data_IF_309863191628
#
_entry.id   IF_309863191628
#
_cell.length_a   1.000
_cell.length_b   1.000
_cell.length_c   1.000
_cell.angle_alpha   90.00
_cell.angle_beta   90.00
_cell.angle_gamma   90.00
#
_symmetry.space_group_name_H-M   'P 1'
#
loop_
_entity.id
_entity.type
_entity.pdbx_description
1 polymer ?
#
# COMPACT_ATOMS: atom_id res chain seq x y z
N UNK A 1 18.51 9.87 -14.53
CA UNK A 1 18.41 8.75 -13.78
C UNK A 1 16.74 8.75 -13.09
N UNK A 2 15.72 7.77 -13.90
CA UNK A 2 14.36 7.68 -13.34
C UNK A 2 14.08 7.13 -11.80
N UNK A 3 14.28 8.22 -10.92
CA UNK A 3 14.31 7.88 -9.91
C UNK A 3 12.88 6.89 -8.83
N UNK A 4 12.10 5.93 -10.00
CA UNK A 4 11.20 5.58 -10.12
C UNK A 4 10.72 4.50 -8.44
N UNK A 5 9.63 4.75 -7.93
CA UNK A 5 9.46 4.26 -6.56
C UNK A 5 9.35 2.26 -6.84
N UNK A 6 10.43 1.78 -6.71
CA UNK A 6 10.65 0.03 -6.44
C UNK A 6 10.82 -0.01 -4.96
N UNK A 7 10.17 -1.45 -5.13
CA UNK A 7 10.24 -2.10 -3.65
C UNK A 7 8.90 -1.74 -2.67
N UNK A 8 9.49 -2.16 -1.28
CA UNK A 8 8.83 -1.79 -0.05
C UNK A 8 8.23 -0.43 0.23
N UNK A 9 7.13 0.20 0.70
CA UNK A 9 6.87 1.68 0.87
C UNK A 9 5.99 1.54 1.86
N UNK A 10 6.42 2.18 3.26
CA UNK A 10 5.33 2.40 4.46
C UNK A 10 5.01 3.95 4.37
N UNK A 11 3.63 4.03 4.26
CA UNK A 11 2.96 5.38 4.03
C UNK A 11 2.48 5.76 6.03
N UNK A 12 3.20 6.50 6.51
CA UNK A 12 2.92 7.18 8.01
C UNK A 12 1.70 8.37 7.48
N UNK A 13 1.09 8.95 8.39
CA UNK A 13 0.32 9.75 8.93
C UNK A 13 1.06 10.77 10.05
N UNK A 14 0.50 12.16 9.66
CA UNK A 14 1.06 13.51 10.22
C UNK A 14 1.66 12.90 11.77
N UNK A 15 1.11 12.15 12.66
CA UNK A 15 0.89 10.85 13.70
C UNK A 15 2.20 10.34 14.09
N UNK A 16 2.80 10.03 12.74
CA UNK A 16 3.68 8.66 12.59
C UNK A 16 3.40 7.50 12.80
N UNK A 17 1.54 6.94 12.79
CA UNK A 17 1.06 5.96 12.53
C UNK A 17 0.97 5.49 11.12
N UNK A 18 1.50 4.30 11.01
CA UNK A 18 1.07 3.56 9.69
C UNK A 18 -0.39 3.28 8.75
N UNK A 19 -0.42 4.18 7.94
CA UNK A 19 -2.06 4.10 7.23
C UNK A 19 -1.97 3.22 6.12
N UNK A 20 -0.92 3.13 5.38
CA UNK A 20 -0.59 2.23 4.51
C UNK A 20 0.90 1.11 4.31
N UNK A 21 0.45 0.06 3.76
CA UNK A 21 2.07 -0.56 3.57
C UNK A 21 1.39 -0.98 2.35
N UNK A 22 2.86 -1.16 1.34
CA UNK A 22 2.53 -1.90 -0.38
C UNK A 22 3.79 -1.41 -0.84
N UNK A 23 3.70 -2.40 -2.15
CA UNK A 23 4.96 -2.36 -3.05
C UNK A 23 4.98 -1.36 -4.42
N UNK A 24 5.92 -1.04 -4.66
CA UNK A 24 5.96 -0.18 -5.83
C UNK A 24 7.15 -1.25 -7.10
N UNK A 25 6.55 -1.20 -8.24
CA UNK A 25 7.76 -1.78 -9.17
C UNK A 25 7.48 -0.41 -10.14
N UNK A 26 8.60 -0.15 -10.63
CA UNK A 26 8.82 1.03 -11.59
C UNK A 26 8.09 2.05 -11.54
N UNK A 27 7.64 2.47 -10.72
CA UNK A 27 6.72 3.98 -9.39
C UNK A 27 5.30 3.28 -10.05
N UNK A 28 5.08 2.44 -10.48
CA UNK A 28 3.15 1.81 -10.03
C UNK A 28 3.12 0.96 -9.21
N UNK A 29 2.09 1.14 -8.38
CA UNK A 29 1.47 -0.20 -7.42
C UNK A 29 1.84 -1.44 -7.89
N UNK A 30 2.42 -2.74 -7.02
CA UNK A 30 2.79 -4.16 -7.59
C UNK A 30 2.75 -4.56 -6.10
N UNK A 31 1.86 -6.10 -6.36
CA UNK A 31 2.18 -7.10 -5.21
C UNK A 31 1.27 -6.50 -4.46
N UNK A 32 1.18 -6.63 -2.89
CA UNK A 32 0.19 -6.95 -1.66
C UNK A 32 0.59 -5.67 -1.06
N UNK A 33 -0.81 -4.80 -0.79
CA UNK A 33 -0.99 -3.66 -0.30
C UNK A 33 -2.11 -3.89 0.63
N UNK A 34 -1.44 -3.34 2.13
CA UNK A 34 -2.48 -3.20 3.53
C UNK A 34 -2.81 -1.57 3.23
N UNK A 35 -4.26 -1.58 4.28
CA UNK A 35 -4.38 0.10 4.39
C UNK A 35 -4.69 0.00 6.20
N UNK A 36 -3.96 0.56 6.72
CA UNK A 36 -5.16 0.42 8.62
C UNK A 36 -5.74 1.70 8.44
N UNK A 37 -7.00 1.92 8.90
CA UNK A 37 -7.75 3.08 9.78
C UNK A 37 -7.22 3.70 10.32
N UNK A 38 -7.85 4.90 11.10
CA UNK A 38 -7.05 5.60 12.16
C UNK A 38 -6.12 5.28 13.00
N UNK A 39 -7.37 4.41 13.80
CA UNK A 39 -6.89 3.30 14.90
C UNK A 39 -5.79 2.40 15.05
N UNK A 40 -5.17 2.22 13.55
CA UNK A 40 -4.18 1.46 13.13
C UNK A 40 -4.38 -0.23 12.98
N UNK A 41 -5.99 -0.39 13.34
CA UNK A 41 -6.87 -1.20 12.79
C UNK A 41 -6.60 -2.07 11.02
N UNK A 42 -6.49 -3.18 10.83
CA UNK A 42 -6.20 -3.44 9.11
C UNK A 42 -7.98 -2.80 8.58
N UNK A 43 -8.11 -2.18 7.65
CA UNK A 43 -8.98 -1.41 7.26
C UNK A 43 -9.04 -2.82 5.61
N UNK A 44 -8.56 -2.44 4.58
CA UNK A 44 -8.10 -3.59 3.52
C UNK A 44 -7.05 -4.12 3.29
N UNK A 45 -7.16 -5.18 2.76
CA UNK A 45 -6.35 -5.67 1.61
C UNK A 45 -6.17 -5.46 0.48
N UNK A 46 -5.16 -5.51 -0.67
CA UNK A 46 -5.33 -5.40 -1.78
C UNK A 46 -4.24 -5.92 -2.65
N UNK A 47 -4.43 -6.45 -3.38
CA UNK A 47 -3.02 -6.78 -4.64
C UNK A 47 -3.61 -6.16 -5.74
N UNK A 48 -1.85 -5.47 -6.24
CA UNK A 48 -2.06 -4.87 -7.49
C UNK A 48 -0.52 -5.53 -8.59
N UNK A 49 -1.43 -5.41 -9.86
CA UNK A 49 -0.52 -6.06 -10.84
C UNK A 49 -0.21 -4.81 -11.88
N UNK A 50 0.99 -3.85 -11.71
CA UNK A 50 1.39 -2.84 -12.89
C UNK A 50 0.69 -1.98 -12.86
N UNK A 51 -0.24 -1.77 -11.43
CA UNK A 51 -0.87 -0.36 -11.20
C UNK A 51 -2.21 -0.71 -10.67
N UNK A 52 -2.57 -1.97 -11.68
CA UNK A 52 -3.65 -2.23 -11.39
C UNK A 52 -4.36 -2.84 -10.10
N UNK A 53 -5.57 -3.02 -9.16
CA UNK A 53 -6.04 -3.51 -8.33
C UNK A 53 -6.22 -4.84 -9.68
N UNK A 54 -6.09 -6.06 -8.34
CA UNK A 54 -6.67 -7.38 -9.32
C UNK A 54 -7.57 -8.17 -8.08
N UNK A 55 -7.17 -7.95 -6.71
CA UNK A 55 -7.73 -8.53 -5.71
C UNK A 55 -7.88 -7.17 -4.61
N UNK A 56 -9.36 -6.94 -3.99
CA UNK A 56 -9.35 -6.47 -2.24
C UNK A 56 -10.15 -7.30 -1.74
N UNK A 57 -9.88 -7.29 -0.44
CA UNK A 57 -10.68 -7.52 0.83
C UNK A 57 -10.98 -6.60 2.02
N UNK A 58 -11.91 -6.49 2.35
CA UNK A 58 -12.46 -5.11 3.06
C UNK A 58 -12.45 -5.87 4.49
N UNK A 59 -12.10 -5.52 5.57
CA UNK A 59 -12.06 -5.83 6.99
C UNK A 59 -13.22 -4.34 7.81
N UNK A 60 -13.90 -5.33 8.05
CA UNK A 60 -15.48 -4.39 8.93
C UNK A 60 -15.58 -4.47 10.40
#
# INVERSE_FOLDING_TARGET
KDNLMDGQWNFYRENGVVWQVGNFKKGVKHGSWVRYNKVGALEYEAYFEDGKEVSKRLYH
#
